data_IF_229494795662
#
_entry.id   IF_229494795662
#
_cell.length_a   1.000
_cell.length_b   1.000
_cell.length_c   1.000
_cell.angle_alpha   90.00
_cell.angle_beta   90.00
_cell.angle_gamma   90.00
#
_symmetry.space_group_name_H-M   'P 1'
#
loop_
_entity.id
_entity.type
_entity.pdbx_description
1 polymer ?
#
# COMPACT_ATOMS: atom_id res chain seq x y z
N UNK A 1 -39.56 18.57 -12.97
CA UNK A 1 -38.60 18.15 -12.00
C UNK A 1 -38.46 16.96 -12.05
N UNK A 2 -36.87 16.38 -12.24
CA UNK A 2 -36.78 14.78 -11.89
C UNK A 2 -36.82 14.44 -10.75
N UNK A 3 -37.73 13.45 -10.39
CA UNK A 3 -37.46 12.82 -9.10
C UNK A 3 -35.89 11.79 -8.72
N UNK A 4 -34.97 12.02 -7.52
CA UNK A 4 -33.97 11.07 -8.06
C UNK A 4 -34.32 10.38 -6.70
N UNK A 5 -34.02 9.23 -6.44
CA UNK A 5 -34.00 7.85 -5.51
C UNK A 5 -32.89 7.92 -5.08
N UNK A 6 -32.41 8.14 -3.88
CA UNK A 6 -31.49 7.71 -3.04
C UNK A 6 -31.31 6.76 -2.47
N UNK A 7 -30.65 5.84 -2.00
CA UNK A 7 -30.30 4.51 -1.41
C UNK A 7 -29.21 4.73 -0.54
N UNK A 8 -29.29 3.68 0.48
CA UNK A 8 -28.08 3.42 1.42
C UNK A 8 -27.25 1.82 0.84
N UNK A 9 -26.36 1.59 0.94
CA UNK A 9 -25.99 0.48 0.13
C UNK A 9 -24.48 -0.28 1.37
N UNK A 10 -24.74 -0.88 2.02
CA UNK A 10 -23.77 -1.70 2.83
C UNK A 10 -21.99 -2.01 1.85
N UNK A 11 -21.24 -1.88 2.34
CA UNK A 11 -19.67 -2.20 1.38
C UNK A 11 -19.02 -2.73 2.26
N UNK A 12 -18.53 -3.69 1.29
CA UNK A 12 -16.87 -4.16 2.04
C UNK A 12 -15.97 -3.84 1.34
N UNK A 13 -14.84 -4.10 1.78
CA UNK A 13 -13.12 -3.59 1.52
C UNK A 13 -12.39 -5.01 1.89
N UNK A 14 -11.45 -5.05 0.73
CA UNK A 14 -10.55 -6.40 0.65
C UNK A 14 -9.35 -6.11 -0.16
N UNK A 15 -8.15 -6.54 -0.01
CA UNK A 15 -7.04 -6.65 -0.44
C UNK A 15 -7.73 -7.20 -2.00
N UNK A 16 -6.78 -6.12 -2.96
CA UNK A 16 -7.23 -6.76 -4.72
C UNK A 16 -6.28 -7.59 -5.05
N UNK A 17 -7.03 -8.54 -5.06
CA UNK A 17 -6.13 -9.86 -5.28
C UNK A 17 -6.05 -10.76 -6.54
N UNK A 18 -7.35 -9.87 -7.91
CA UNK A 18 -7.35 -10.15 -9.04
C UNK A 18 -5.63 -10.02 -9.90
N UNK A 19 -6.09 -10.78 -10.91
CA UNK A 19 -4.14 -10.70 -11.74
C UNK A 19 -4.35 -9.52 -12.44
N UNK A 20 -5.01 -8.43 -12.21
CA UNK A 20 -5.22 -6.92 -12.78
C UNK A 20 -4.57 -6.34 -11.95
N UNK A 21 -4.64 -6.43 -10.54
CA UNK A 21 -4.24 -5.59 -9.61
C UNK A 21 -2.99 -4.98 -9.47
N UNK A 22 -2.45 -3.81 -9.27
CA UNK A 22 -1.02 -3.60 -8.63
C UNK A 22 -0.57 -4.09 -7.89
N UNK A 23 0.58 -4.01 -7.99
CA UNK A 23 1.53 -5.36 -7.36
C UNK A 23 1.93 -4.49 -5.49
N UNK A 24 2.44 -5.25 -4.80
CA UNK A 24 2.50 -4.78 -3.07
C UNK A 24 3.63 -4.27 -3.72
N UNK A 25 3.78 -3.30 -3.22
CA UNK A 25 5.48 -2.35 -3.02
C UNK A 25 5.89 -2.12 -1.43
N UNK A 26 6.94 -2.75 -1.54
CA UNK A 26 7.88 -2.37 -0.43
C UNK A 26 9.19 -1.40 -0.94
N UNK A 27 9.07 -0.20 0.50
CA UNK A 27 10.18 0.22 0.15
C UNK A 27 10.66 1.26 1.84
N UNK A 28 11.57 1.62 2.13
CA UNK A 28 12.72 1.37 3.68
C UNK A 28 13.04 3.02 3.61
N UNK A 29 12.24 3.70 4.72
CA UNK A 29 12.23 4.88 4.75
C UNK A 29 13.37 5.22 6.46
N UNK A 30 14.08 5.92 6.03
CA UNK A 30 15.04 6.45 7.39
C UNK A 30 14.16 7.46 8.23
N UNK A 31 14.10 7.01 9.42
CA UNK A 31 13.36 7.55 10.35
C UNK A 31 14.16 8.51 11.13
N UNK A 32 15.07 8.85 10.99
CA UNK A 32 15.84 10.20 11.35
C UNK A 32 15.94 11.12 9.93
N UNK A 33 15.95 11.34 8.60
CA UNK A 33 16.80 11.81 7.63
C UNK A 33 15.39 11.92 6.79
N UNK A 34 14.38 10.45 7.07
CA UNK A 34 13.28 10.59 6.28
C UNK A 34 13.41 10.30 4.68
N UNK A 35 14.65 10.30 4.22
CA UNK A 35 15.40 9.46 2.97
C UNK A 35 14.85 7.81 2.23
N UNK A 36 14.27 7.47 1.12
CA UNK A 36 13.44 6.46 1.16
C UNK A 36 13.86 6.02 0.38
N UNK A 37 13.96 4.61 0.14
CA UNK A 37 14.58 3.87 -0.97
C UNK A 37 13.34 3.74 -2.36
N UNK A 38 13.66 3.21 -3.70
CA UNK A 38 12.55 3.03 -4.54
C UNK A 38 11.14 1.64 -4.17
N UNK A 39 10.04 2.07 -4.04
CA UNK A 39 9.40 0.97 -4.17
C UNK A 39 9.97 -0.30 -5.09
N UNK A 40 10.00 -1.67 -4.26
CA UNK A 40 10.39 -2.52 -4.94
C UNK A 40 9.14 -3.65 -4.66
N UNK A 41 8.82 -4.36 -6.21
CA UNK A 41 7.62 -5.20 -5.77
C UNK A 41 8.31 -6.64 -5.58
N UNK A 42 7.28 -7.04 -4.66
CA UNK A 42 7.18 -8.33 -4.12
C UNK A 42 7.88 -9.15 -3.24
N UNK A 43 9.34 -8.42 -3.20
CA UNK A 43 9.91 -8.79 -2.45
C UNK A 43 11.01 -7.36 -1.58
N UNK A 44 11.13 -7.79 -0.39
CA UNK A 44 11.60 -6.65 0.90
C UNK A 44 13.04 -6.04 0.70
N UNK A 45 13.59 -7.70 0.58
CA UNK A 45 15.06 -7.83 0.52
C UNK A 45 15.98 -6.18 -0.06
N UNK A 46 15.35 -5.72 -1.55
CA UNK A 46 16.00 -4.80 -2.04
C UNK A 46 15.73 -3.62 -1.15
N UNK A 47 14.75 -3.55 -0.85
CA UNK A 47 14.67 -2.28 0.42
C UNK A 47 15.23 -1.93 1.54
N UNK A 48 15.46 -3.38 1.90
CA UNK A 48 16.42 -3.42 3.35
C UNK A 48 17.38 -3.57 2.88
N UNK A 49 18.10 -3.69 1.89
CA UNK A 49 19.64 -3.76 0.94
C UNK A 49 19.96 -1.88 1.14
N UNK A 50 18.74 -1.30 0.69
CA UNK A 50 19.11 0.06 0.78
C UNK A 50 19.41 0.49 1.93
N UNK A 51 18.23 0.53 3.08
CA UNK A 51 18.50 0.66 4.94
C UNK A 51 20.05 0.50 5.33
N UNK A 52 20.52 -0.85 4.89
CA UNK A 52 21.40 -1.57 5.63
C UNK A 52 23.25 -0.53 4.72
N UNK A 53 22.85 -0.12 3.53
CA UNK A 53 23.84 0.71 2.87
C UNK A 53 23.48 1.78 3.51
N UNK A 54 22.52 2.42 3.83
CA UNK A 54 22.31 4.03 4.58
C UNK A 54 22.82 3.60 5.93
N UNK A 55 22.73 2.60 6.35
CA UNK A 55 22.85 2.99 8.01
C UNK A 55 25.13 3.26 7.61
N UNK A 56 25.21 2.20 7.30
CA UNK A 56 26.81 2.35 6.77
C UNK A 56 27.21 3.15 6.38
N UNK A 57 26.68 4.56 5.47
CA UNK A 57 26.94 5.58 5.37
C UNK A 57 26.87 7.35 6.58
N UNK A 58 25.34 6.54 7.04
CA UNK A 58 25.06 7.79 7.78
C UNK A 58 25.04 7.53 9.23
N UNK A 59 25.39 5.95 9.94
CA UNK A 59 25.11 5.59 11.05
C UNK A 59 23.72 5.87 11.38
N UNK A 60 22.41 6.29 11.06
CA UNK A 60 21.08 6.08 11.41
C UNK A 60 20.94 4.46 11.48
N UNK A 61 19.90 4.61 12.66
CA UNK A 61 19.75 2.63 12.71
C UNK A 61 18.12 2.76 12.98
N UNK A 62 17.75 3.42 12.60
CA UNK A 62 15.61 3.18 12.93
C UNK A 62 15.79 3.67 12.02
N UNK A 63 14.68 3.06 10.60
CA UNK A 63 13.91 2.63 10.00
C UNK A 63 12.45 2.11 9.50
N UNK A 64 11.75 2.59 8.37
CA UNK A 64 10.21 2.13 8.55
C UNK A 64 9.78 1.76 7.56
N UNK A 65 9.39 0.40 7.21
CA UNK A 65 9.05 0.14 5.99
C UNK A 65 7.78 0.63 5.55
N UNK A 66 7.32 1.56 4.15
CA UNK A 66 6.31 1.99 3.42
C UNK A 66 5.74 0.87 2.50
N UNK A 67 4.28 -0.22 2.55
CA UNK A 67 3.93 -1.04 2.53
C UNK A 67 2.80 -0.29 1.14
N UNK A 68 3.16 -0.03 0.01
CA UNK A 68 1.81 -0.01 -0.79
C UNK A 68 0.98 -1.30 -1.07
N UNK A 69 -0.01 -1.31 -0.72
CA UNK A 69 -1.05 -2.80 -1.16
C UNK A 69 -2.15 -2.08 -1.90
N UNK A 70 -2.66 -2.37 -3.02
CA UNK A 70 -4.20 -2.44 -3.62
C UNK A 70 -5.46 -3.11 -2.88
N UNK A 71 -6.00 -1.99 -2.48
CA UNK A 71 -7.32 -2.75 -2.25
C UNK A 71 -8.56 -2.33 -2.64
N UNK A 72 -9.40 -3.08 -2.75
CA UNK A 72 -10.71 -3.03 -3.59
C UNK A 72 -12.21 -2.88 -2.46
N UNK A 73 -13.15 -2.11 -2.96
CA UNK A 73 -14.07 -1.81 -2.32
C UNK A 73 -15.00 -2.58 -3.11
N UNK A 74 -16.03 -3.35 -3.00
CA UNK A 74 -17.18 -3.67 -3.25
C UNK A 74 -18.90 -3.48 -2.94
N UNK A 75 -20.01 -3.63 -3.57
CA UNK A 75 -20.93 -3.64 -2.30
C UNK A 75 -21.17 -4.76 -1.84
N UNK A 76 -21.44 -5.36 -0.51
CA UNK A 76 -21.51 -6.51 0.03
C UNK A 76 -22.93 -7.33 -0.60
N UNK A 77 -22.64 -8.60 -0.65
CA UNK A 77 -23.42 -9.47 -1.35
C UNK A 77 -25.26 -9.26 -1.02
N UNK A 78 -25.91 -9.17 -2.32
CA UNK A 78 -27.15 -8.63 -1.78
C UNK A 78 -27.82 -6.71 -1.81
N UNK A 79 -26.69 -5.92 -1.95
CA UNK A 79 -26.42 -5.01 -1.74
C UNK A 79 -25.79 -4.18 -3.45
N UNK A 80 -25.59 -5.60 -4.21
CA UNK A 80 -25.68 -4.80 -5.56
C UNK A 80 -27.27 -5.11 -6.29
N UNK A 81 -27.35 -4.57 -7.33
CA UNK A 81 -28.89 -4.27 -7.44
C UNK A 81 -29.15 -6.02 -8.53
#
# INVERSE_FOLDING_TARGET
MRRSVLRFVAWTIAPHQEPDAEPITHAMQCAACGEKSLPFEEEVEPAQLWALKHAGRTRHDAYREIITRPWRAVPAEGASR
#
